data_IF_995611590611
#
_entry.id   IF_995611590611
#
_cell.length_a   1.000
_cell.length_b   1.000
_cell.length_c   1.000
_cell.angle_alpha   90.00
_cell.angle_beta   90.00
_cell.angle_gamma   90.00
#
_symmetry.space_group_name_H-M   'P 1'
#
loop_
_entity.id
_entity.type
_entity.pdbx_description
1 polymer ?
#
# COMPACT_ATOMS: atom_id res chain seq x y z
N UNK A 1 -13.76 55.09 -58.97
CA UNK A 1 -12.39 54.51 -58.12
C UNK A 1 -12.84 54.02 -57.03
N UNK A 2 -12.02 52.53 -56.75
CA UNK A 2 -12.64 52.21 -56.08
C UNK A 2 -12.53 51.96 -54.44
N UNK A 3 -13.03 52.01 -53.62
CA UNK A 3 -12.60 52.45 -52.10
C UNK A 3 -12.54 50.99 -51.99
N UNK A 4 -10.88 50.52 -51.60
CA UNK A 4 -10.72 49.16 -50.88
C UNK A 4 -10.58 49.15 -49.43
N UNK A 5 -11.59 48.02 -48.79
CA UNK A 5 -11.96 47.93 -47.80
C UNK A 5 -10.29 47.20 -47.39
N UNK A 6 -10.09 47.56 -46.15
CA UNK A 6 -8.90 46.70 -45.37
C UNK A 6 -9.43 46.21 -44.12
N UNK A 7 -9.84 45.07 -44.36
CA UNK A 7 -10.39 44.10 -43.13
C UNK A 7 -8.56 43.22 -42.93
N UNK A 8 -8.26 43.81 -42.04
CA UNK A 8 -6.64 43.06 -41.11
C UNK A 8 -7.35 42.13 -40.59
N UNK A 9 -7.01 41.06 -41.09
CA UNK A 9 -7.47 39.68 -40.30
C UNK A 9 -6.06 39.22 -39.41
N UNK A 10 -6.43 39.55 -37.99
CA UNK A 10 -5.69 39.31 -36.69
C UNK A 10 -6.09 37.91 -36.65
N UNK A 11 -5.34 37.11 -37.32
CA UNK A 11 -4.71 35.54 -36.58
C UNK A 11 -3.65 35.77 -35.71
N UNK A 12 -4.46 35.71 -34.47
CA UNK A 12 -3.68 35.99 -33.25
C UNK A 12 -3.43 33.94 -33.05
N UNK A 13 -2.35 33.99 -33.27
CA UNK A 13 -1.69 32.13 -33.16
C UNK A 13 -1.77 32.11 -31.60
N UNK A 14 -2.63 31.54 -31.53
CA UNK A 14 -3.01 30.91 -29.98
C UNK A 14 -2.10 29.64 -30.03
N UNK A 15 -0.77 30.12 -29.70
CA UNK A 15 0.65 28.68 -29.37
C UNK A 15 -0.30 28.53 -27.91
N UNK A 16 -0.93 27.69 -27.96
CA UNK A 16 -1.25 26.81 -26.41
C UNK A 16 -0.30 25.92 -26.62
N UNK A 17 0.50 25.83 -25.65
CA UNK A 17 1.60 25.35 -25.17
C UNK A 17 0.37 23.89 -24.43
N UNK A 18 0.71 22.95 -24.64
CA UNK A 18 0.29 21.22 -24.64
C UNK A 18 1.15 20.41 -23.75
N UNK A 19 0.86 20.00 -22.59
CA UNK A 19 1.79 19.41 -22.30
C UNK A 19 2.27 17.87 -22.61
N UNK A 20 3.38 17.38 -22.90
CA UNK A 20 3.13 15.76 -23.21
C UNK A 20 3.94 15.14 -21.84
N UNK A 21 3.13 13.80 -21.91
CA UNK A 21 3.51 12.71 -20.85
C UNK A 21 4.45 11.97 -21.39
N UNK A 22 5.27 11.29 -20.79
CA UNK A 22 6.41 10.59 -20.40
C UNK A 22 6.01 9.48 -19.93
N UNK A 23 6.01 8.04 -20.57
CA UNK A 23 5.78 6.81 -20.01
C UNK A 23 6.71 6.10 -19.78
N UNK A 24 7.64 6.70 -19.78
CA UNK A 24 8.92 5.38 -19.68
C UNK A 24 9.36 5.34 -18.06
N UNK A 25 8.51 6.19 -17.27
CA UNK A 25 9.51 6.53 -16.21
C UNK A 25 8.44 5.57 -14.85
N UNK A 26 8.82 4.64 -14.41
CA UNK A 26 8.47 3.95 -13.50
C UNK A 26 9.71 4.27 -12.27
N UNK A 27 9.41 4.14 -11.07
CA UNK A 27 10.63 4.20 -10.16
C UNK A 27 10.94 2.58 -10.18
N UNK A 28 12.37 2.36 -10.26
CA UNK A 28 13.01 0.71 -10.19
C UNK A 28 12.52 0.40 -9.21
N UNK A 29 11.86 -1.19 -9.52
CA UNK A 29 11.05 -2.29 -8.16
C UNK A 29 12.22 -2.74 -7.37
N UNK A 30 12.20 -3.09 -6.38
CA UNK A 30 12.98 -3.37 -5.26
C UNK A 30 12.58 -4.31 -4.21
N UNK A 31 13.51 -5.87 -3.84
CA UNK A 31 12.97 -6.75 -3.32
C UNK A 31 13.41 -5.98 -1.80
N UNK A 32 12.46 -6.13 -0.98
CA UNK A 32 12.37 -6.52 0.81
C UNK A 32 12.18 -7.64 1.25
N UNK A 33 13.10 -7.66 2.14
CA UNK A 33 12.82 -8.61 3.04
C UNK A 33 12.50 -7.79 3.95
N UNK A 34 11.11 -8.61 4.73
CA UNK A 34 9.35 -8.35 5.98
C UNK A 34 10.61 -9.38 6.97
N UNK A 35 10.45 -9.47 8.11
CA UNK A 35 10.98 -9.91 9.46
C UNK A 35 10.24 -9.45 10.95
N UNK A 36 8.70 -9.72 11.26
CA UNK A 36 8.37 -9.68 12.26
C UNK A 36 8.45 -10.39 13.45
N UNK A 37 8.14 -10.07 14.27
CA UNK A 37 8.24 -10.46 15.54
C UNK A 37 6.85 -10.29 16.61
N UNK A 38 6.40 -10.61 17.44
CA UNK A 38 5.90 -10.44 18.93
C UNK A 38 6.95 -10.75 20.09
N UNK A 39 7.72 -11.15 20.12
CA UNK A 39 8.55 -11.79 21.18
C UNK A 39 10.47 -10.84 20.82
N UNK A 40 10.82 -11.06 22.04
CA UNK A 40 12.15 -10.84 22.14
C UNK A 40 12.74 -12.08 22.73
N UNK A 41 13.64 -12.32 22.29
CA UNK A 41 14.51 -13.44 22.80
C UNK A 41 15.64 -13.08 24.06
N UNK A 42 15.13 -14.17 24.86
CA UNK A 42 15.48 -13.60 26.29
C UNK A 42 14.72 -12.65 27.25
N UNK A 43 13.60 -12.10 26.97
CA UNK A 43 12.45 -11.40 27.44
C UNK A 43 11.65 -12.02 28.37
N UNK A 44 11.40 -12.10 29.26
CA UNK A 44 10.04 -12.68 30.18
C UNK A 44 9.01 -11.67 29.54
N UNK A 45 8.01 -12.67 29.35
CA UNK A 45 6.38 -11.97 28.99
C UNK A 45 5.19 -12.77 29.22
N UNK A 46 3.87 -12.43 29.59
CA UNK A 46 2.84 -13.39 30.09
C UNK A 46 2.02 -13.05 28.71
N UNK A 47 1.32 -14.08 28.53
CA UNK A 47 0.23 -14.02 27.67
C UNK A 47 -0.93 -14.44 28.76
N UNK A 48 -2.36 -14.33 28.67
CA UNK A 48 -3.56 -14.41 29.18
C UNK A 48 -4.30 -15.80 28.14
N UNK A 49 -5.19 -16.54 28.27
CA UNK A 49 -5.81 -17.25 27.50
C UNK A 49 -6.64 -16.14 26.09
N UNK A 50 -6.23 -16.75 25.47
CA UNK A 50 -6.68 -16.19 23.91
C UNK A 50 -5.52 -15.81 23.08
N UNK A 51 -4.53 -15.23 24.01
CA UNK A 51 -3.26 -14.33 23.98
C UNK A 51 -2.23 -14.82 22.62
N UNK A 52 -1.48 -14.60 22.01
CA UNK A 52 -0.37 -15.16 21.21
C UNK A 52 0.46 -14.96 22.25
N UNK A 53 1.15 -16.57 22.18
CA UNK A 53 2.65 -16.65 23.00
C UNK A 53 3.86 -15.78 21.91
N UNK A 54 3.61 -16.20 20.44
CA UNK A 54 4.46 -15.64 19.74
C UNK A 54 4.15 -15.60 18.39
N UNK A 55 4.15 -14.34 17.60
CA UNK A 55 3.81 -14.50 16.28
C UNK A 55 5.05 -14.21 15.69
N UNK A 56 5.22 -15.12 14.20
CA UNK A 56 6.27 -14.70 13.20
C UNK A 56 6.00 -14.38 12.12
N UNK A 57 6.18 -13.51 10.99
CA UNK A 57 5.87 -13.08 9.91
C UNK A 57 7.19 -12.90 9.03
N UNK A 58 7.71 -13.35 8.61
CA UNK A 58 8.80 -13.37 7.67
C UNK A 58 8.95 -13.74 6.18
N UNK A 59 8.97 -12.85 5.08
CA UNK A 59 8.64 -13.04 3.68
C UNK A 59 9.73 -12.66 3.20
N UNK A 60 9.98 -12.58 1.51
CA UNK A 60 10.52 -11.46 0.71
C UNK A 60 9.01 -10.92 0.12
N UNK A 61 9.07 -9.45 -0.91
CA UNK A 61 8.48 -8.96 -1.23
C UNK A 61 8.92 -7.85 -2.07
N UNK A 62 8.35 -7.97 -3.63
CA UNK A 62 8.78 -7.01 -4.80
C UNK A 62 8.15 -5.85 -4.23
N UNK A 63 8.82 -4.84 -3.96
CA UNK A 63 7.81 -3.16 -4.09
C UNK A 63 8.25 -2.16 -4.95
N UNK A 64 7.14 -2.13 -5.65
CA UNK A 64 6.69 -0.99 -6.85
C UNK A 64 6.11 -0.10 -6.31
N UNK A 65 6.99 1.29 -6.60
CA UNK A 65 7.05 2.45 -5.96
C UNK A 65 5.92 2.95 -7.09
N UNK A 66 4.58 2.59 -7.17
CA UNK A 66 3.99 2.75 -8.47
C UNK A 66 2.76 3.30 -8.56
N UNK A 67 2.21 3.98 -7.21
CA UNK A 67 1.08 4.32 -6.94
C UNK A 67 1.23 5.33 -6.00
N UNK A 68 -0.13 6.13 -5.88
CA UNK A 68 -0.57 7.26 -4.44
C UNK A 68 -1.96 6.90 -4.04
N UNK A 69 -1.65 6.79 -2.97
CA UNK A 69 -2.90 6.83 -1.67
C UNK A 69 -3.37 8.64 -1.58
N UNK A 70 -4.54 8.38 -2.00
CA UNK A 70 -5.28 10.00 -1.54
C UNK A 70 -5.62 9.81 0.30
N UNK A 71 -5.09 10.84 0.86
CA UNK A 71 -4.59 11.59 2.23
C UNK A 71 -6.53 11.89 2.34
N UNK A 72 -7.24 12.45 1.59
CA UNK A 72 -8.26 13.03 2.20
C UNK A 72 -9.44 12.72 0.83
N UNK A 73 -10.43 12.91 0.99
CA UNK A 73 -11.56 12.97 -0.30
C UNK A 73 -10.86 14.12 -1.11
N UNK A 74 -11.30 14.14 -2.03
CA UNK A 74 -11.10 15.48 -3.22
C UNK A 74 -12.28 15.12 -4.50
N UNK A 75 -12.47 16.29 -4.75
CA UNK A 75 -13.01 15.98 -6.55
C UNK A 75 -12.55 16.73 -7.42
N UNK A 76 -11.48 16.26 -8.48
CA UNK A 76 -11.12 16.94 -9.52
C UNK A 76 -11.97 17.13 -10.36
N UNK A 77 -12.39 18.39 -11.07
CA UNK A 77 -13.35 18.51 -12.08
C UNK A 77 -12.98 19.70 -13.71
N UNK A 78 -13.73 19.67 -14.41
CA UNK A 78 -13.25 20.49 -15.27
C UNK A 78 -13.51 19.96 -16.67
N UNK A 79 -12.78 20.78 -17.55
CA UNK A 79 -12.75 20.37 -18.97
C UNK A 79 -14.04 20.58 -19.54
N UNK A 80 -13.83 20.23 -21.18
CA UNK A 80 -14.98 20.47 -22.33
C UNK A 80 -15.15 19.20 -23.50
N UNK A 81 -16.46 18.98 -23.26
CA UNK A 81 -16.56 17.90 -24.27
C UNK A 81 -15.69 16.72 -23.75
N UNK A 82 -14.65 16.01 -25.07
CA UNK A 82 -13.86 14.64 -24.64
C UNK A 82 -13.33 14.73 -24.07
N UNK A 83 -12.55 16.06 -23.32
CA UNK A 83 -12.23 16.02 -22.22
C UNK A 83 -12.78 16.32 -20.92
N UNK A 84 -13.73 16.20 -21.00
CA UNK A 84 -14.65 16.77 -19.51
C UNK A 84 -14.14 15.48 -18.62
N UNK A 85 -13.78 15.68 -17.04
CA UNK A 85 -13.33 14.80 -15.92
C UNK A 85 -14.63 15.55 -15.07
N UNK A 86 -14.83 14.05 -14.34
CA UNK A 86 -15.62 14.36 -12.94
C UNK A 86 -14.62 13.02 -12.33
N UNK A 87 -13.75 13.01 -11.09
CA UNK A 87 -13.31 12.21 -10.49
C UNK A 87 -13.55 12.69 -9.29
N UNK A 88 -14.48 11.85 -8.34
CA UNK A 88 -14.53 12.07 -6.96
C UNK A 88 -14.12 10.78 -6.29
N UNK A 89 -12.43 11.22 -5.44
CA UNK A 89 -11.99 10.72 -5.00
C UNK A 89 -12.19 10.60 -3.34
N UNK A 90 -11.91 9.35 -2.95
CA UNK A 90 -11.93 8.63 -1.19
C UNK A 90 -10.43 8.90 -0.92
N UNK A 91 -10.92 9.15 0.28
CA UNK A 91 -9.63 9.01 1.18
C UNK A 91 -9.21 7.69 1.69
N UNK A 92 -7.96 6.92 1.39
CA UNK A 92 -7.87 5.35 1.03
C UNK A 92 -7.55 5.17 -0.17
N UNK A 93 -8.29 5.81 -1.43
CA UNK A 93 -8.04 5.21 -2.91
C UNK A 93 -6.88 5.42 -3.31
N UNK A 94 -6.26 4.60 -3.93
CA UNK A 94 -5.07 4.71 -5.03
C UNK A 94 -4.87 4.58 -5.80
N UNK A 95 -4.33 4.95 -6.95
CA UNK A 95 -4.45 5.89 -8.01
C UNK A 95 -2.56 5.57 -8.68
N UNK A 96 -2.63 4.44 -9.76
CA UNK A 96 -1.61 4.29 -10.66
C UNK A 96 -0.44 5.36 -11.16
N UNK A 97 0.96 5.57 -10.92
CA UNK A 97 1.86 5.96 -11.42
C UNK A 97 1.76 5.85 -12.52
N UNK A 98 1.59 6.26 -14.06
CA UNK A 98 1.56 5.76 -14.83
C UNK A 98 2.70 6.59 -16.05
N UNK A 99 3.13 7.64 -15.54
CA UNK A 99 4.74 8.02 -16.46
C UNK A 99 4.79 9.55 -15.24
N UNK A 100 5.33 10.54 -16.16
CA UNK A 100 5.47 11.51 -15.79
C UNK A 100 5.01 13.10 -16.69
N UNK A 101 5.12 14.03 -16.14
CA UNK A 101 5.53 15.48 -17.02
C UNK A 101 6.43 16.03 -17.27
N UNK A 102 6.23 16.79 -17.97
CA UNK A 102 7.51 17.69 -18.42
C UNK A 102 8.20 18.38 -17.21
N UNK A 103 7.56 18.60 -16.19
CA UNK A 103 8.29 19.10 -14.91
C UNK A 103 9.33 17.82 -14.25
N UNK A 104 8.82 16.81 -14.67
CA UNK A 104 9.29 15.64 -14.41
C UNK A 104 8.57 15.07 -12.66
N UNK A 105 6.90 15.51 -12.78
CA UNK A 105 6.18 15.38 -11.76
C UNK A 105 5.44 13.88 -11.95
N UNK A 106 5.30 13.03 -11.14
CA UNK A 106 4.43 11.97 -11.46
C UNK A 106 3.05 11.86 -11.75
N UNK A 107 2.95 11.06 -12.97
CA UNK A 107 1.72 10.96 -13.60
C UNK A 107 0.32 10.05 -12.99
N UNK A 108 -0.87 10.43 -12.24
CA UNK A 108 -1.48 9.21 -12.09
C UNK A 108 -2.70 9.47 -13.35
N UNK A 109 -3.19 7.92 -13.20
CA UNK A 109 -4.37 7.98 -14.13
C UNK A 109 -5.84 8.10 -13.59
N UNK A 110 -6.59 8.87 -14.17
CA UNK A 110 -8.29 9.59 -13.70
C UNK A 110 -8.68 8.03 -15.03
N UNK A 111 -9.42 7.10 -13.45
CA UNK A 111 -9.98 6.23 -13.43
C UNK A 111 -11.42 6.28 -14.35
N UNK A 112 -11.54 5.48 -15.49
CA UNK A 112 -13.09 5.77 -16.88
C UNK A 112 -12.20 6.70 -18.02
N UNK A 113 -10.63 7.59 -17.92
CA UNK A 113 -10.50 8.74 -19.04
C UNK A 113 -9.39 7.93 -19.19
N UNK A 114 -8.95 8.48 -20.42
CA UNK A 114 -7.54 8.71 -21.34
C UNK A 114 -6.49 10.06 -20.91
N UNK A 115 -7.38 10.27 -19.85
CA UNK A 115 -6.50 11.34 -19.11
C UNK A 115 -5.62 10.85 -17.55
N UNK A 116 -4.77 11.84 -17.46
CA UNK A 116 -4.21 11.49 -16.33
C UNK A 116 -3.54 13.18 -15.63
N UNK A 117 -3.94 13.04 -14.39
CA UNK A 117 -3.19 14.47 -13.49
C UNK A 117 -1.58 14.32 -13.02
N UNK A 118 -1.18 15.62 -12.49
CA UNK A 118 -0.10 15.00 -12.39
C UNK A 118 -0.04 15.78 -10.75
N UNK A 119 1.09 14.73 -9.82
CA UNK A 119 1.70 15.07 -8.55
C UNK A 119 2.53 15.65 -8.34
N UNK A 120 3.43 16.63 -7.80
CA UNK A 120 4.12 17.01 -7.34
C UNK A 120 5.10 16.16 -6.48
N UNK A 121 6.49 17.09 -6.16
CA UNK A 121 6.89 16.25 -5.14
C UNK A 121 6.64 16.53 -3.88
N UNK A 122 5.49 17.05 -3.21
CA UNK A 122 5.22 17.87 -1.81
C UNK A 122 3.80 16.66 -1.85
N UNK A 123 3.06 16.30 -2.98
CA UNK A 123 2.07 15.49 -2.73
C UNK A 123 0.76 15.95 -3.02
N UNK A 124 0.81 16.93 -3.78
CA UNK A 124 -0.06 18.15 -4.49
C UNK A 124 -0.13 17.94 -5.56
N UNK A 125 -1.85 17.89 -6.28
CA UNK A 125 -1.57 18.34 -7.42
C UNK A 125 -0.96 19.36 -7.95
N UNK A 126 -0.59 19.42 -9.24
CA UNK A 126 -0.06 20.36 -9.46
C UNK A 126 -0.13 21.15 -11.17
N UNK A 127 -1.36 21.25 -10.82
CA UNK A 127 -1.97 21.67 -12.14
C UNK A 127 -1.83 21.08 -13.09
N UNK A 128 -1.45 19.94 -13.78
CA UNK A 128 -1.57 19.41 -14.97
C UNK A 128 -2.47 18.65 -15.25
N UNK A 129 -3.32 18.08 -15.95
CA UNK A 129 -4.41 17.54 -16.68
C UNK A 129 -3.71 16.85 -18.04
N UNK A 130 -3.22 15.58 -18.69
CA UNK A 130 -2.78 15.43 -19.71
C UNK A 130 -3.29 13.83 -20.11
N UNK A 131 -2.87 13.98 -21.30
CA UNK A 131 -3.53 12.76 -22.32
C UNK A 131 -2.06 11.47 -22.75
N UNK A 132 -2.22 10.80 -23.09
CA UNK A 132 -1.16 10.04 -23.47
C UNK A 132 -1.05 10.54 -24.77
N UNK A 133 -1.64 11.18 -25.56
CA UNK A 133 -1.53 11.83 -27.13
C UNK A 133 -1.28 13.64 -27.15
N UNK A 134 -0.38 14.03 -27.49
CA UNK A 134 -1.04 15.23 -28.00
C UNK A 134 -2.03 15.89 -28.81
N UNK A 135 -3.40 15.11 -29.58
CA UNK A 135 -4.04 15.54 -29.99
C UNK A 135 -5.10 15.16 -28.75
N UNK A 136 -5.17 14.51 -27.99
CA UNK A 136 -6.51 14.57 -26.96
C UNK A 136 -6.17 15.07 -25.69
N UNK A 137 -4.66 15.48 -25.66
CA UNK A 137 -4.51 17.07 -24.18
C UNK A 137 -5.33 18.23 -24.40
N UNK A 138 -5.63 18.34 -23.00
CA UNK A 138 -6.51 19.22 -22.74
C UNK A 138 -5.23 20.66 -22.99
N UNK A 139 -5.96 21.55 -24.02
CA UNK A 139 -5.35 22.76 -24.29
C UNK A 139 -5.01 23.65 -23.04
N UNK A 140 -4.02 24.28 -22.23
CA UNK A 140 -3.28 24.94 -21.54
C UNK A 140 -3.33 23.86 -20.00
N UNK A 141 -3.55 22.58 -20.29
CA UNK A 141 -2.68 21.91 -19.06
C UNK A 141 -2.83 21.57 -17.62
N UNK A 142 -4.39 21.67 -17.76
CA UNK A 142 -5.01 21.93 -16.42
C UNK A 142 -5.60 22.98 -15.83
N UNK A 143 -5.46 24.27 -16.42
CA UNK A 143 -6.61 25.58 -15.98
C UNK A 143 -7.13 25.31 -16.18
N UNK A 144 -7.95 24.61 -16.78
CA UNK A 144 -9.81 24.38 -16.92
C UNK A 144 -10.14 23.71 -16.21
N UNK A 145 -9.72 22.94 -15.19
CA UNK A 145 -9.85 22.07 -14.25
C UNK A 145 -9.73 22.49 -13.03
N UNK A 146 -10.56 21.71 -11.45
CA UNK A 146 -10.18 22.05 -10.16
C UNK A 146 -10.04 21.35 -9.78
N UNK A 147 -9.17 21.04 -8.56
CA UNK A 147 -9.50 20.44 -7.05
C UNK A 147 -9.56 20.72 -6.04
N UNK A 148 -10.87 19.73 -5.78
CA UNK A 148 -11.55 20.42 -4.18
C UNK A 148 -11.42 19.78 -2.80
N UNK A 149 -11.03 19.65 -1.66
CA UNK A 149 -10.42 21.01 -1.64
C UNK A 149 -8.89 21.08 -2.43
N UNK A 150 -8.56 22.45 -2.93
CA UNK A 150 -7.17 22.97 -3.14
C UNK A 150 -6.06 22.69 -2.54
N UNK A 151 -5.94 21.99 -1.66
CA UNK A 151 -5.38 21.25 -1.04
C UNK A 151 -5.03 19.71 -0.46
N UNK A 152 -6.05 18.89 -1.31
CA UNK A 152 -5.99 17.73 -1.68
C UNK A 152 -4.05 17.11 -1.84
N UNK A 153 -4.08 16.47 -0.71
CA UNK A 153 -2.88 15.37 -0.62
C UNK A 153 -2.96 13.82 -0.94
N UNK A 154 -1.91 13.51 -1.54
CA UNK A 154 -1.51 12.13 -1.74
C UNK A 154 -0.02 12.13 -1.75
N UNK A 155 0.02 10.24 -1.15
CA UNK A 155 1.24 9.94 -0.72
C UNK A 155 1.59 8.91 -1.22
N UNK A 156 3.16 8.71 -1.30
CA UNK A 156 3.26 7.26 -2.32
C UNK A 156 2.52 6.37 -1.52
N UNK A 157 2.39 5.27 -2.64
CA UNK A 157 1.86 3.82 -1.89
C UNK A 157 2.58 2.77 -2.60
N UNK A 158 3.35 2.13 -2.17
CA UNK A 158 4.91 0.72 -2.31
C UNK A 158 3.01 0.19 -2.76
N UNK A 159 2.78 -0.73 -3.76
CA UNK A 159 2.50 -1.75 -4.28
C UNK A 159 3.43 -3.16 -3.89
N UNK A 160 3.04 -3.81 -3.24
CA UNK A 160 3.45 -5.10 -1.92
C UNK A 160 3.28 -6.47 -2.72
N UNK A 161 3.66 -7.17 -3.45
CA UNK A 161 3.95 -7.80 -4.29
C UNK A 161 4.68 -9.19 -3.68
N UNK A 162 4.37 -10.55 -2.64
CA UNK A 162 4.78 -11.64 -2.09
C UNK A 162 5.78 -12.04 -3.39
N UNK A 163 6.82 -12.88 -3.23
CA UNK A 163 7.77 -13.42 -4.05
C UNK A 163 7.82 -14.70 -3.42
N UNK A 164 6.88 -15.52 -3.96
CA UNK A 164 6.13 -17.03 -3.37
C UNK A 164 7.86 -17.93 -3.31
N UNK A 165 8.50 -18.03 -4.54
CA UNK A 165 9.68 -18.63 -4.86
C UNK A 165 10.86 -18.60 -3.74
N UNK A 166 10.70 -17.96 -2.97
CA UNK A 166 11.42 -17.45 -1.80
C UNK A 166 10.67 -18.09 -0.38
N UNK A 167 9.97 -18.56 -0.32
CA UNK A 167 9.36 -18.92 0.96
C UNK A 167 8.64 -18.77 1.31
N UNK A 168 7.88 -18.85 2.93
CA UNK A 168 7.45 -17.50 3.75
C UNK A 168 7.63 -18.42 5.59
N UNK A 169 7.31 -17.34 6.12
CA UNK A 169 7.06 -17.67 7.25
C UNK A 169 5.84 -16.85 7.88
N UNK A 170 4.70 -17.32 8.00
CA UNK A 170 3.66 -16.89 8.61
C UNK A 170 2.83 -17.73 9.64
N UNK A 171 3.03 -17.83 11.07
CA UNK A 171 2.59 -18.62 11.79
C UNK A 171 2.07 -17.99 13.03
N UNK A 172 1.51 -19.09 14.11
CA UNK A 172 1.35 -17.92 15.63
C UNK A 172 1.22 -19.60 16.78
N UNK A 173 1.86 -19.38 17.83
CA UNK A 173 0.92 -19.69 19.09
C UNK A 173 0.47 -19.15 20.04
N UNK A 174 -0.61 -19.68 20.22
CA UNK A 174 -1.36 -18.93 21.15
C UNK A 174 -1.70 -19.72 22.53
N UNK A 175 -1.52 -19.07 23.82
CA UNK A 175 -2.14 -20.14 24.93
C UNK A 175 -3.72 -20.01 25.11
N UNK A 176 -4.45 -21.04 25.23
CA UNK A 176 -5.38 -21.79 25.14
C UNK A 176 -6.01 -21.76 26.50
N UNK A 177 -4.96 -21.77 27.83
CA UNK A 177 -5.29 -22.45 29.00
C UNK A 177 -4.90 -23.87 29.82
N UNK A 178 -4.99 -23.75 30.85
CA UNK A 178 -4.35 -24.80 31.30
C UNK A 178 -5.73 -25.62 31.69
N UNK A 179 -5.12 -27.48 31.35
CA UNK A 179 -6.37 -28.20 31.82
C UNK A 179 -5.88 -29.43 32.50
N UNK A 180 -6.81 -30.39 32.78
CA UNK A 180 -6.04 -31.32 33.59
C UNK A 180 -5.29 -32.41 32.67
N UNK A 181 -5.39 -32.55 31.17
CA UNK A 181 -4.29 -33.13 30.85
C UNK A 181 -3.00 -32.18 30.36
N UNK A 182 -2.79 -30.73 30.41
CA UNK A 182 -1.75 -29.68 30.50
C UNK A 182 -1.67 -28.52 30.10
N UNK A 183 -1.23 -28.22 29.75
CA UNK A 183 -0.96 -26.93 29.40
C UNK A 183 -1.27 -26.67 27.90
N UNK A 184 -1.91 -26.32 27.32
CA UNK A 184 -2.64 -25.93 25.64
C UNK A 184 -2.11 -24.34 25.29
N UNK A 185 -1.85 -25.53 23.88
CA UNK A 185 -1.23 -24.32 23.37
C UNK A 185 -2.12 -24.24 21.70
N UNK A 186 -2.55 -24.04 21.28
CA UNK A 186 -3.09 -23.62 19.87
C UNK A 186 -2.33 -22.76 18.68
N UNK A 187 -1.70 -24.03 17.41
CA UNK A 187 -0.66 -23.56 16.83
C UNK A 187 -1.63 -23.19 15.08
N UNK A 188 -1.33 -22.36 14.82
CA UNK A 188 -1.85 -21.50 13.24
C UNK A 188 -1.03 -21.06 12.48
N UNK A 189 -1.11 -21.71 10.71
CA UNK A 189 -0.47 -20.99 10.16
C UNK A 189 -1.40 -20.50 9.20
N UNK A 190 -0.86 -19.46 8.61
CA UNK A 190 -1.50 -18.43 7.69
C UNK A 190 -0.55 -18.06 6.32
N UNK A 191 -1.58 -18.19 5.37
CA UNK A 191 -1.05 -17.72 4.21
C UNK A 191 -0.04 -16.10 3.94
N UNK A 192 0.37 -15.87 3.46
CA UNK A 192 0.90 -14.21 3.16
C UNK A 192 -0.36 -12.96 3.32
N UNK A 193 -1.14 -13.34 3.25
CA UNK A 193 -2.43 -12.50 3.22
C UNK A 193 -3.19 -12.60 4.41
N UNK A 194 -2.67 -13.26 5.41
CA UNK A 194 -2.93 -13.29 6.78
C UNK A 194 -4.07 -13.96 6.63
N UNK A 195 -4.56 -15.05 5.36
CA UNK A 195 -5.83 -15.60 5.80
C UNK A 195 -5.77 -17.37 6.71
N UNK A 196 -6.26 -17.34 7.71
CA UNK A 196 -5.77 -18.63 8.13
C UNK A 196 -6.06 -20.19 7.55
N UNK A 197 -4.89 -20.88 7.47
CA UNK A 197 -4.74 -22.20 6.30
C UNK A 197 -5.63 -23.03 7.36
N UNK A 198 -7.20 -23.59 7.68
CA UNK A 198 -7.58 -24.37 8.53
C UNK A 198 -7.01 -25.60 8.47
N UNK A 199 -6.42 -26.09 7.12
CA UNK A 199 -5.72 -27.41 7.33
C UNK A 199 -3.80 -27.21 8.48
N UNK A 200 -3.60 -26.26 8.44
CA UNK A 200 -2.77 -26.01 9.37
C UNK A 200 -2.56 -25.44 10.56
N UNK A 201 -3.47 -26.03 11.62
CA UNK A 201 -4.30 -25.90 12.40
C UNK A 201 -3.92 -27.03 13.46
N UNK A 202 -3.13 -26.40 14.89
CA UNK A 202 -2.90 -27.79 15.79
C UNK A 202 -3.08 -27.69 17.22
N UNK A 203 -3.66 -28.06 17.18
CA UNK A 203 -3.82 -28.01 19.27
C UNK A 203 -3.11 -29.04 19.81
N UNK A 204 -1.84 -28.34 20.99
CA UNK A 204 -0.75 -29.11 21.34
C UNK A 204 -1.17 -28.88 22.95
N UNK A 205 -0.57 -30.13 23.41
CA UNK A 205 -0.31 -30.41 25.38
C UNK A 205 0.75 -31.02 25.28
N UNK A 206 0.75 -29.84 26.37
CA UNK A 206 2.14 -30.15 27.08
C UNK A 206 2.13 -30.58 28.64
N UNK A 207 2.55 -31.64 29.39
CA UNK A 207 2.46 -31.88 30.64
C UNK A 207 2.71 -30.54 31.22
N UNK A 208 2.05 -30.72 32.84
CA UNK A 208 1.57 -29.53 33.72
C UNK A 208 3.23 -29.23 34.47
N UNK A 209 4.18 -30.18 34.23
CA UNK A 209 5.14 -30.05 34.83
C UNK A 209 5.91 -29.50 34.05
N UNK A 210 5.64 -29.43 32.62
CA UNK A 210 7.26 -28.64 31.47
C UNK A 210 7.26 -27.48 32.15
N UNK A 211 8.70 -27.39 31.93
CA UNK A 211 9.59 -26.12 32.31
C UNK A 211 10.28 -25.49 30.58
N UNK A 212 10.03 -26.48 29.73
CA UNK A 212 10.88 -26.12 28.43
C UNK A 212 9.40 -26.31 27.32
N UNK A 213 8.98 -25.82 26.33
CA UNK A 213 8.45 -26.10 25.40
C UNK A 213 9.52 -25.72 24.30
N UNK A 214 9.69 -27.11 23.65
CA UNK A 214 10.23 -26.72 22.21
C UNK A 214 8.81 -27.06 21.18
N UNK A 215 8.83 -26.37 20.26
CA UNK A 215 7.91 -26.49 19.21
C UNK A 215 8.75 -25.80 17.84
N UNK A 216 9.10 -26.60 17.03
CA UNK A 216 9.95 -26.32 15.79
C UNK A 216 11.22 -25.66 15.98
N UNK A 217 11.75 -24.15 15.81
CA UNK A 217 12.86 -23.80 16.07
C UNK A 217 12.62 -22.96 17.51
N UNK A 218 11.59 -22.96 18.06
CA UNK A 218 11.73 -21.90 19.26
C UNK A 218 11.92 -23.07 20.35
N UNK A 219 12.01 -21.93 21.21
CA UNK A 219 12.80 -22.93 22.68
C UNK A 219 12.00 -22.10 23.97
N UNK A 220 11.09 -22.50 24.48
CA UNK A 220 10.71 -21.89 25.49
C UNK A 220 10.74 -22.30 26.67
N UNK A 221 11.39 -21.24 27.61
CA UNK A 221 11.58 -21.72 29.51
C UNK A 221 10.06 -21.06 30.00
N UNK A 222 9.35 -22.17 30.26
CA UNK A 222 7.79 -21.36 31.26
C UNK A 222 8.71 -21.73 32.65
N UNK A 223 8.10 -20.15 33.38
CA UNK A 223 8.63 -19.70 34.77
C UNK A 223 7.33 -20.32 35.56
N UNK A 224 5.94 -19.58 35.05
CA UNK A 224 4.70 -20.51 35.57
C UNK A 224 3.73 -20.62 34.59
N UNK A 225 2.62 -21.01 34.79
CA UNK A 225 1.25 -21.37 34.41
C UNK A 225 0.36 -21.39 35.46
N UNK A 226 -1.15 -20.76 35.04
CA UNK A 226 -2.01 -20.79 35.86
C UNK A 226 -3.16 -21.37 34.77
N UNK A 227 -4.90 -21.53 34.75
CA UNK A 227 -5.94 -21.34 34.18
C UNK A 227 -5.92 -20.57 32.89
N UNK A 228 -5.77 -18.91 33.48
CA UNK A 228 -5.66 -17.77 32.94
C UNK A 228 -4.24 -17.20 32.08
N UNK A 229 -3.51 -17.51 32.69
CA UNK A 229 -2.01 -16.57 32.16
C UNK A 229 -0.60 -17.93 32.17
N UNK A 230 -0.05 -17.58 30.91
CA UNK A 230 1.79 -18.49 31.08
C UNK A 230 2.40 -17.38 31.20
N UNK A 231 3.36 -17.25 31.83
CA UNK A 231 4.54 -16.75 32.06
C UNK A 231 5.49 -17.29 31.52
N UNK A 232 6.20 -16.82 30.23
CA UNK A 232 7.65 -17.83 29.71
C UNK A 232 8.32 -16.57 28.99
N UNK A 233 9.46 -16.66 28.65
CA UNK A 233 10.71 -16.97 28.17
C UNK A 233 10.78 -17.27 26.92
N UNK A 234 11.05 -16.42 26.11
CA UNK A 234 11.55 -17.33 24.50
C UNK A 234 13.09 -17.54 24.41
N UNK A 235 13.94 -18.11 24.68
CA UNK A 235 15.36 -18.69 24.77
C UNK A 235 16.09 -19.20 23.66
N UNK A 236 15.30 -19.55 22.61
CA UNK A 236 15.47 -19.67 21.02
C UNK A 236 14.69 -19.87 20.08
N UNK A 237 15.00 -19.40 18.91
CA UNK A 237 14.25 -18.78 17.64
C UNK A 237 14.83 -19.40 15.92
#
# INVERSE_FOLDING_TARGET
MKRLFALTLATTALAGCTSTANFTKTAPSRIESIDSRSYEVGVETKAYVGEEILTRKAYKTLVEPNAYQAKQEFVLSGGLSSVAVRLDGKKGDIYEIVGSNEKGNDLVMIPGSHLMFGIDNKGHWDNTVVSGSYWTSPVGSGSQYAMEPANAMFEKHDKRTPLEEYGYVNHELIFTGLSESGINVLYREYTFNNHARSAFTQELIYPKSTKTIRFRNYQLSIDSVTSESIVYTITND
#
